data_IF_803358792766
#
_entry.id   IF_803358792766
#
_cell.length_a   1.000
_cell.length_b   1.000
_cell.length_c   1.000
_cell.angle_alpha   90.00
_cell.angle_beta   90.00
_cell.angle_gamma   90.00
#
_symmetry.space_group_name_H-M   'P 1'
#
loop_
_entity.id
_entity.type
_entity.pdbx_description
1 polymer ?
#
# COMPACT_ATOMS: atom_id res chain seq x y z
N UNK A 1 1.23 -8.33 13.93
CA UNK A 1 0.64 -8.83 13.08
C UNK A 1 2.06 -8.59 12.14
N UNK A 2 2.65 -9.99 11.41
CA UNK A 2 3.83 -9.73 10.53
C UNK A 2 2.94 -9.80 8.95
N UNK A 3 3.38 -9.15 8.07
CA UNK A 3 3.10 -9.10 6.87
C UNK A 3 3.67 -10.64 6.29
N UNK A 4 4.57 -11.32 6.52
CA UNK A 4 4.65 -13.07 6.48
C UNK A 4 3.66 -13.51 6.69
N UNK A 5 3.13 -13.79 8.06
CA UNK A 5 2.01 -14.57 8.38
C UNK A 5 0.53 -14.10 7.98
N UNK A 6 0.37 -13.71 6.71
CA UNK A 6 -1.02 -13.06 6.38
C UNK A 6 -0.92 -14.23 5.09
N UNK A 7 -2.65 -14.51 5.37
CA UNK A 7 -3.31 -15.14 4.10
C UNK A 7 -3.16 -14.43 3.29
N UNK A 8 -3.51 -15.03 2.03
CA UNK A 8 -3.59 -14.72 0.64
C UNK A 8 -5.01 -12.98 0.74
N UNK A 9 -5.77 -13.67 1.15
CA UNK A 9 -7.01 -13.28 1.47
C UNK A 9 -7.05 -11.73 2.36
N UNK A 10 -5.98 -12.35 3.54
CA UNK A 10 -5.70 -10.61 4.44
C UNK A 10 -4.68 -9.73 3.89
N UNK A 11 -3.96 -10.28 2.93
CA UNK A 11 -2.91 -9.82 1.97
C UNK A 11 -3.58 -8.58 1.07
N UNK A 12 -4.79 -9.27 0.44
CA UNK A 12 -5.42 -8.55 -0.54
C UNK A 12 -6.13 -7.58 0.32
N UNK A 13 -6.61 -7.99 1.52
CA UNK A 13 -7.58 -6.88 2.43
C UNK A 13 -7.27 -5.30 2.77
N UNK A 14 -5.50 -6.16 3.32
CA UNK A 14 -4.49 -5.12 3.47
C UNK A 14 -3.93 -3.75 2.33
N UNK A 15 -3.77 -4.47 1.21
CA UNK A 15 -3.48 -3.96 0.08
C UNK A 15 -4.14 -3.31 -0.01
N UNK A 16 -5.70 -3.55 -0.62
CA UNK A 16 -6.24 -2.66 -1.05
C UNK A 16 -7.05 -1.44 0.00
N UNK A 17 -6.57 -1.82 1.02
CA UNK A 17 -7.08 -0.65 2.18
C UNK A 17 -5.77 0.73 1.60
N UNK A 18 -5.04 -0.12 1.67
CA UNK A 18 -3.22 0.78 1.76
C UNK A 18 -3.84 1.81 0.32
N UNK A 19 -3.86 0.79 -0.45
CA UNK A 19 -4.34 1.73 -1.76
C UNK A 19 -5.68 2.98 -1.40
N UNK A 20 -6.38 2.69 -0.80
CA UNK A 20 -7.30 3.85 -0.67
C UNK A 20 -6.64 4.61 0.26
N UNK A 21 -5.54 4.79 1.38
CA UNK A 21 -5.33 5.77 2.11
C UNK A 21 -4.14 6.41 0.91
N UNK A 22 -3.39 5.78 0.67
CA UNK A 22 -2.55 6.75 -0.74
C UNK A 22 -3.83 8.08 -1.28
N UNK A 23 -4.90 7.22 -2.11
CA UNK A 23 -5.58 8.15 -3.20
C UNK A 23 -6.30 8.82 -1.74
N UNK A 24 -6.62 8.86 -0.62
CA UNK A 24 -6.94 9.86 0.26
C UNK A 24 -6.17 10.82 0.84
N UNK A 25 -4.43 10.90 0.99
CA UNK A 25 -3.54 11.33 0.80
C UNK A 25 -2.62 12.33 -0.86
N UNK A 26 -3.20 11.47 -1.55
CA UNK A 26 -3.28 12.38 -2.55
C UNK A 26 -4.40 13.28 -2.96
N UNK A 27 -5.89 13.18 -2.75
CA UNK A 27 -6.39 13.90 -2.97
C UNK A 27 -6.04 15.29 -1.68
N UNK A 28 -6.04 14.55 -0.87
CA UNK A 28 -5.40 15.44 0.28
C UNK A 28 -4.55 16.26 -0.18
N UNK A 29 -3.14 16.17 -0.57
CA UNK A 29 -2.22 16.66 -1.37
C UNK A 29 -2.25 18.00 -2.55
N UNK A 30 -3.32 17.31 -3.28
CA UNK A 30 -4.50 18.27 -4.40
C UNK A 30 -4.85 19.24 -3.89
N UNK A 31 -5.98 19.00 -2.57
CA UNK A 31 -6.73 20.22 -2.63
C UNK A 31 -5.95 21.19 -1.38
N UNK A 32 -4.60 21.29 -1.06
CA UNK A 32 -3.92 22.26 -0.34
C UNK A 32 -2.79 22.58 -1.49
N UNK A 33 -2.79 22.07 -2.52
CA UNK A 33 -1.96 22.34 -3.55
C UNK A 33 -0.49 22.22 -3.50
N UNK A 34 0.00 20.98 -2.97
CA UNK A 34 0.81 20.46 -2.06
C UNK A 34 1.18 19.18 -3.21
N UNK A 35 2.66 19.05 -3.03
CA UNK A 35 3.05 17.62 -3.72
C UNK A 35 2.95 16.14 -2.29
N UNK A 36 2.69 15.75 -2.81
CA UNK A 36 2.28 14.32 -2.33
C UNK A 36 3.90 13.88 -1.72
N UNK A 37 4.64 14.30 -1.74
CA UNK A 37 6.05 14.18 -1.21
C UNK A 37 6.68 15.05 -0.06
N UNK A 38 5.36 15.96 0.03
CA UNK A 38 5.74 17.02 1.06
C UNK A 38 4.96 16.16 2.23
N UNK A 39 4.14 15.56 2.02
CA UNK A 39 3.12 14.96 2.74
C UNK A 39 3.70 13.29 3.22
N UNK A 40 4.67 13.26 5.36
CA UNK A 40 5.49 12.37 5.37
C UNK A 40 4.84 10.80 5.39
N UNK A 41 3.77 11.00 6.08
CA UNK A 41 3.09 9.71 5.22
C UNK A 41 2.47 9.01 4.46
N UNK A 42 2.87 9.84 3.31
CA UNK A 42 2.77 8.79 1.84
C UNK A 42 3.60 8.49 1.56
N UNK A 43 5.16 8.71 1.66
CA UNK A 43 6.03 8.11 1.82
C UNK A 43 6.26 6.40 2.98
N UNK A 44 5.28 6.48 3.83
CA UNK A 44 5.64 5.03 4.98
C UNK A 44 4.46 4.39 4.51
N UNK A 45 3.36 4.80 3.86
CA UNK A 45 1.87 4.06 3.62
C UNK A 45 2.74 3.47 2.00
N UNK A 46 3.45 4.47 1.07
CA UNK A 46 4.09 3.90 -0.06
C UNK A 46 4.86 2.94 -0.22
N UNK A 47 5.81 2.98 0.98
CA UNK A 47 6.53 1.51 1.57
C UNK A 47 5.89 0.55 1.66
N UNK A 48 4.59 0.42 2.51
CA UNK A 48 4.11 -0.35 2.90
C UNK A 48 2.95 -0.86 1.47
N UNK A 49 2.50 -0.31 0.92
CA UNK A 49 2.14 -0.45 -0.40
C UNK A 49 2.99 -1.44 -1.21
N UNK A 50 4.50 -1.04 -1.45
CA UNK A 50 5.52 -1.83 -2.36
C UNK A 50 5.64 -3.27 -1.61
N UNK A 51 5.52 -3.63 -0.24
CA UNK A 51 5.87 -4.66 0.23
C UNK A 51 4.73 -5.27 0.26
N UNK A 52 3.12 -4.75 0.58
CA UNK A 52 2.27 -5.80 0.06
C UNK A 52 2.05 -6.33 -1.20
N UNK A 53 2.54 -5.11 -2.74
CA UNK A 53 2.24 -5.78 -3.54
C UNK A 53 3.81 -6.97 -3.76
N UNK A 54 4.54 -6.82 -3.43
CA UNK A 54 5.61 -7.82 -4.30
C UNK A 54 5.28 -8.84 -2.65
N UNK A 55 4.83 -8.86 -2.06
CA UNK A 55 4.17 -10.23 -1.27
C UNK A 55 3.16 -10.93 -2.22
N UNK A 56 2.31 -10.81 -2.63
CA UNK A 56 1.24 -10.79 -3.73
C UNK A 56 1.78 -11.55 -4.85
N UNK A 57 2.35 -11.23 -5.23
CA UNK A 57 3.28 -11.08 -6.89
C UNK A 57 4.54 -12.40 -6.68
N UNK A 58 4.67 -12.48 -5.52
CA UNK A 58 5.12 -13.59 -5.44
C UNK A 58 4.70 -15.15 -4.91
N UNK A 59 3.85 -14.57 -4.11
CA UNK A 59 2.27 -15.89 -4.25
C UNK A 59 2.13 -16.02 -5.50
N UNK A 60 1.68 -14.93 -6.36
CA UNK A 60 0.99 -15.52 -7.50
C UNK A 60 1.95 -16.38 -8.32
N UNK A 61 3.19 -16.17 -8.59
CA UNK A 61 4.60 -16.80 -9.07
C UNK A 61 4.72 -17.93 -8.98
N UNK A 62 4.53 -18.04 -7.30
CA UNK A 62 4.97 -19.67 -6.82
C UNK A 62 3.77 -20.90 -7.14
N UNK A 63 2.82 -20.01 -8.05
CA UNK A 63 1.67 -20.47 -8.34
C UNK A 63 1.60 -21.48 -9.34
N UNK A 64 2.39 -20.64 -10.55
CA UNK A 64 2.94 -21.10 -12.03
C UNK A 64 3.73 -22.29 -11.86
#
# INVERSE_FOLDING_TARGET
MKIEDLSITELKAAYDFVLIDLKDLEAAAKDKGLSVDRIPAYREVKDIENRLYHKLLNITRDLE
#
